data_IF_065897674949
#
_entry.id   IF_065897674949
#
_cell.length_a   1.000
_cell.length_b   1.000
_cell.length_c   1.000
_cell.angle_alpha   90.00
_cell.angle_beta   90.00
_cell.angle_gamma   90.00
#
_symmetry.space_group_name_H-M   'P 1'
#
loop_
_entity.id
_entity.type
_entity.pdbx_description
1 polymer ?
#
# COMPACT_ATOMS: atom_id res chain seq x y z
N UNK A 1 14.57 52.43 -3.52
CA UNK A 1 15.51 52.55 -4.41
C UNK A 1 15.25 52.09 -5.93
N UNK A 2 15.38 52.65 -6.91
CA UNK A 2 14.62 52.70 -8.01
C UNK A 2 15.44 51.49 -9.18
N UNK A 3 14.35 50.64 -9.73
CA UNK A 3 15.34 49.66 -10.38
C UNK A 3 15.42 50.41 -11.84
N UNK A 4 16.78 50.76 -12.76
CA UNK A 4 16.55 51.03 -13.80
C UNK A 4 17.28 49.84 -14.92
N UNK A 5 16.46 49.83 -15.94
CA UNK A 5 17.03 48.85 -17.02
C UNK A 5 17.09 49.93 -18.17
N UNK A 6 18.64 49.56 -18.45
CA UNK A 6 19.28 50.41 -19.61
C UNK A 6 19.12 49.76 -21.20
N UNK A 7 18.91 49.95 -21.34
CA UNK A 7 18.58 49.78 -23.37
C UNK A 7 19.44 48.66 -23.60
N UNK A 8 20.57 48.27 -23.24
CA UNK A 8 21.97 47.48 -23.41
C UNK A 8 21.52 46.29 -22.53
N UNK A 9 20.07 46.22 -21.81
CA UNK A 9 19.93 44.92 -21.45
C UNK A 9 20.41 45.05 -19.70
N UNK A 10 21.21 46.03 -19.57
CA UNK A 10 21.97 45.99 -18.09
C UNK A 10 20.88 46.29 -16.92
N UNK A 11 20.77 45.76 -16.11
CA UNK A 11 19.72 45.71 -14.74
C UNK A 11 20.77 46.67 -14.15
N UNK A 12 20.54 47.68 -13.36
CA UNK A 12 21.57 48.32 -12.21
C UNK A 12 20.52 48.46 -10.85
N UNK A 13 21.33 48.40 -10.03
CA UNK A 13 20.41 48.41 -8.46
C UNK A 13 19.39 47.25 -8.46
N UNK A 14 19.71 46.26 -9.05
CA UNK A 14 19.28 44.63 -8.58
C UNK A 14 20.32 44.18 -7.27
N UNK A 15 19.76 43.88 -6.35
CA UNK A 15 20.77 42.69 -5.76
C UNK A 15 19.61 41.35 -5.57
N UNK A 16 20.79 40.36 -6.31
CA UNK A 16 20.63 39.40 -6.30
C UNK A 16 19.63 38.87 -4.20
N UNK A 17 18.85 37.96 -4.97
CA UNK A 17 18.53 36.94 -3.83
C UNK A 17 19.31 36.06 -3.79
N UNK A 18 19.81 36.89 -2.03
CA UNK A 18 21.43 36.07 -1.42
C UNK A 18 20.74 34.83 -0.97
N UNK A 19 21.96 33.84 -0.68
CA UNK A 19 21.42 32.38 -0.59
C UNK A 19 20.89 32.27 0.62
N UNK A 20 19.97 31.39 1.42
CA UNK A 20 19.28 31.33 2.55
C UNK A 20 18.14 32.57 2.98
N UNK A 21 18.02 33.79 2.04
CA UNK A 21 17.11 34.90 2.09
C UNK A 21 15.38 34.72 2.23
N UNK A 22 15.63 33.20 1.01
CA UNK A 22 14.44 33.03 0.91
C UNK A 22 13.75 31.98 2.33
N UNK A 23 13.47 32.48 3.45
CA UNK A 23 12.92 31.75 4.56
C UNK A 23 11.09 31.20 4.32
N UNK A 24 11.18 30.78 5.10
CA UNK A 24 9.60 29.85 5.41
C UNK A 24 8.52 30.70 5.59
N UNK A 25 8.90 32.30 6.70
CA UNK A 25 7.76 32.51 6.60
C UNK A 25 7.96 34.28 5.69
N UNK A 26 9.20 33.86 4.27
CA UNK A 26 8.52 34.70 3.10
C UNK A 26 7.82 33.61 2.03
N UNK A 27 7.53 32.73 1.96
CA UNK A 27 6.69 31.72 1.30
C UNK A 27 4.83 31.68 1.68
N UNK A 28 4.04 32.54 0.92
CA UNK A 28 3.11 31.87 1.03
C UNK A 28 2.88 31.28 1.52
N UNK A 29 1.68 30.80 2.64
CA UNK A 29 0.93 29.14 2.60
C UNK A 29 0.51 28.83 0.90
N UNK A 30 0.97 27.55 0.79
CA UNK A 30 0.80 26.93 -0.24
C UNK A 30 1.38 26.90 -1.73
N UNK A 31 2.24 27.78 -1.80
CA UNK A 31 3.37 28.25 -2.57
C UNK A 31 4.41 27.21 -3.57
N UNK A 32 4.20 26.18 -2.30
CA UNK A 32 4.72 24.69 -2.97
C UNK A 32 3.43 24.16 -2.97
N UNK A 33 2.86 23.72 -4.23
CA UNK A 33 1.84 22.82 -4.38
C UNK A 33 2.37 21.59 -5.20
N UNK A 34 1.07 20.61 -5.16
CA UNK A 34 1.66 19.66 -6.20
C UNK A 34 1.28 19.75 -7.49
N UNK A 35 1.02 20.91 -8.16
CA UNK A 35 0.91 22.09 -9.36
C UNK A 35 2.46 22.13 -9.33
N UNK A 36 3.10 22.73 -8.39
CA UNK A 36 4.36 23.28 -8.72
C UNK A 36 5.49 22.47 -8.78
N UNK A 37 5.40 21.21 -8.23
CA UNK A 37 6.49 20.56 -7.78
C UNK A 37 7.12 19.64 -9.38
N UNK A 38 8.14 19.37 -9.87
CA UNK A 38 8.69 18.48 -10.71
C UNK A 38 7.56 17.24 -10.83
N UNK A 39 7.72 16.37 -11.96
CA UNK A 39 7.51 14.85 -12.38
C UNK A 39 8.17 14.27 -11.21
N UNK A 40 7.86 13.00 -11.32
CA UNK A 40 8.42 12.35 -9.66
C UNK A 40 8.71 12.39 -8.63
N UNK A 41 8.37 13.78 -8.11
CA UNK A 41 8.16 14.31 -6.56
C UNK A 41 7.00 13.37 -5.71
N UNK A 42 7.51 13.28 -4.71
CA UNK A 42 6.67 12.35 -3.69
C UNK A 42 5.19 13.48 -3.44
N UNK A 43 3.98 13.26 -3.75
CA UNK A 43 3.06 14.42 -2.98
C UNK A 43 2.25 14.09 -1.66
N UNK A 44 2.50 13.17 -1.51
CA UNK A 44 2.25 12.50 -0.28
C UNK A 44 1.97 10.95 0.47
N UNK A 45 2.38 10.30 1.47
CA UNK A 45 2.11 9.31 2.07
C UNK A 45 1.36 8.77 3.28
N UNK A 46 1.14 7.75 2.69
CA UNK A 46 -0.22 7.43 3.71
C UNK A 46 -0.08 6.02 3.76
N UNK A 47 -0.10 5.77 5.94
CA UNK A 47 0.42 4.54 5.95
C UNK A 47 -0.97 3.97 6.88
N UNK A 48 -1.11 2.44 7.00
CA UNK A 48 -1.66 1.92 8.05
C UNK A 48 -1.44 1.05 8.71
N UNK A 49 -1.31 0.79 9.86
CA UNK A 49 -1.05 -0.12 10.53
C UNK A 49 -2.03 -0.81 11.29
N UNK A 50 -2.32 -2.20 11.15
CA UNK A 50 -3.17 -2.97 11.91
C UNK A 50 -2.15 -3.90 13.33
N UNK A 51 -2.58 -3.82 14.12
CA UNK A 51 -1.91 -4.31 15.72
C UNK A 51 -3.29 -5.33 15.74
N UNK A 52 -4.50 -4.84 15.59
CA UNK A 52 -5.40 -5.74 16.05
C UNK A 52 -6.09 -7.12 15.31
N UNK A 53 -6.26 -7.98 15.62
CA UNK A 53 -6.15 -9.51 15.23
C UNK A 53 -8.18 -9.63 14.47
N UNK A 54 -7.54 -10.13 13.42
CA UNK A 54 -8.50 -10.17 12.33
C UNK A 54 -8.67 -11.69 11.67
N UNK A 55 -10.05 -12.30 12.02
CA UNK A 55 -10.52 -13.69 10.95
C UNK A 55 -11.01 -13.42 10.24
N UNK A 56 -10.49 -13.44 8.54
CA UNK A 56 -11.22 -13.57 7.69
C UNK A 56 -11.35 -15.07 7.20
N UNK A 57 -12.74 -15.58 6.75
CA UNK A 57 -12.81 -16.66 6.48
C UNK A 57 -12.99 -16.90 4.59
N UNK A 58 -12.31 -17.75 4.46
CA UNK A 58 -12.15 -18.02 2.75
C UNK A 58 -12.88 -19.22 2.38
N UNK A 59 -14.69 -19.12 2.21
CA UNK A 59 -15.28 -19.66 2.10
C UNK A 59 -15.25 -20.39 0.19
N UNK A 60 -14.58 -19.59 -0.60
CA UNK A 60 -14.72 -20.29 -1.90
C UNK A 60 -12.93 -20.23 -2.32
N UNK A 61 -12.97 -21.63 -3.20
CA UNK A 61 -11.64 -21.54 -3.92
C UNK A 61 -11.59 -20.53 -4.92
N UNK A 62 -10.46 -19.76 -4.84
CA UNK A 62 -10.24 -18.59 -5.88
C UNK A 62 -10.50 -17.04 -5.74
N UNK A 63 -11.13 -17.39 -4.55
CA UNK A 63 -11.54 -15.75 -4.19
C UNK A 63 -11.28 -14.90 -3.34
N UNK A 64 -10.24 -13.99 -3.18
CA UNK A 64 -10.12 -13.37 -2.51
C UNK A 64 -11.31 -12.09 -1.44
N UNK A 65 -10.66 -12.76 -0.34
CA UNK A 65 -11.39 -12.01 0.82
C UNK A 65 -10.34 -10.86 1.45
N UNK A 66 -11.13 -9.90 1.21
CA UNK A 66 -10.26 -8.43 1.76
C UNK A 66 -9.97 -8.36 2.87
N UNK A 67 -8.76 -7.88 3.90
CA UNK A 67 -7.85 -8.06 4.82
C UNK A 67 -8.39 -5.92 5.20
N UNK A 68 -9.46 -6.27 5.88
CA UNK A 68 -10.37 -4.72 5.87
C UNK A 68 -9.58 -4.00 6.83
N UNK A 69 -8.80 -4.59 8.06
CA UNK A 69 -8.01 -3.80 8.76
C UNK A 69 -6.46 -3.00 8.28
N UNK A 70 -6.60 -3.36 6.91
CA UNK A 70 -5.28 -3.06 6.47
C UNK A 70 -5.61 -1.73 4.99
N UNK A 71 -7.26 -1.61 5.18
CA UNK A 71 -7.28 -0.71 4.12
C UNK A 71 -6.80 0.39 4.11
N UNK A 72 -5.98 1.14 3.00
CA UNK A 72 -5.31 2.24 3.26
C UNK A 72 -5.72 3.25 1.66
N UNK A 73 -6.85 4.13 2.45
CA UNK A 73 -7.37 5.08 1.23
C UNK A 73 -6.15 6.00 1.15
N UNK A 74 -5.94 7.07 -0.03
CA UNK A 74 -5.61 8.11 -0.65
C UNK A 74 -6.19 9.16 -1.13
N UNK A 75 -6.09 9.99 -1.34
CA UNK A 75 -7.08 11.15 -1.92
C UNK A 75 -5.71 11.34 -2.41
N UNK A 76 -6.39 11.47 -4.34
CA UNK A 76 -5.18 12.04 -5.13
C UNK A 76 -5.03 13.51 -5.12
N UNK A 77 -3.47 13.97 -5.22
CA UNK A 77 -3.64 15.27 -5.38
C UNK A 77 -3.12 16.11 -6.31
N UNK A 78 -2.59 14.82 -7.35
CA UNK A 78 -2.63 15.33 -9.06
C UNK A 78 -3.32 14.15 -10.16
N UNK A 79 -3.68 14.63 -10.65
CA UNK A 79 -4.53 13.49 -12.32
C UNK A 79 -2.95 13.05 -12.75
N UNK A 80 -3.57 11.77 -12.85
CA UNK A 80 -3.00 10.54 -13.29
C UNK A 80 -1.53 10.31 -12.65
N UNK A 81 -1.46 10.54 -11.37
CA UNK A 81 -0.09 10.35 -10.60
C UNK A 81 -0.51 8.57 -10.45
N UNK A 82 1.20 8.46 -10.28
CA UNK A 82 1.42 7.11 -9.74
C UNK A 82 1.81 6.79 -8.31
N UNK A 83 1.05 5.26 -7.92
CA UNK A 83 0.64 5.04 -7.08
C UNK A 83 1.89 4.31 -6.56
N UNK A 84 2.74 4.05 -5.20
CA UNK A 84 3.93 2.83 -4.81
C UNK A 84 2.91 2.62 -3.21
N UNK A 85 2.77 1.56 -3.69
CA UNK A 85 2.15 0.71 -2.37
C UNK A 85 2.84 -0.45 -2.12
N UNK A 86 3.42 -0.61 -1.17
CA UNK A 86 3.93 -1.47 0.07
C UNK A 86 2.81 -2.15 0.88
N UNK A 87 3.26 -3.75 1.09
CA UNK A 87 2.88 -4.18 2.26
C UNK A 87 3.27 -5.23 3.27
N UNK A 88 2.91 -5.51 4.26
CA UNK A 88 3.69 -7.04 4.85
C UNK A 88 2.36 -7.52 5.70
N UNK A 89 2.26 -8.65 5.71
CA UNK A 89 0.72 -9.07 6.67
C UNK A 89 1.66 -10.16 7.63
N UNK A 90 1.07 -9.98 8.38
CA UNK A 90 1.60 -10.95 9.53
C UNK A 90 0.21 -11.84 9.57
N UNK A 91 0.45 -13.53 9.62
CA UNK A 91 -0.26 -13.89 10.41
C UNK A 91 -0.65 -15.22 9.45
N UNK A 92 -1.46 -16.22 10.36
CA UNK A 92 -1.29 -17.74 10.26
C UNK A 92 -2.78 -18.19 9.09
N UNK A 93 -2.36 -19.39 8.22
CA UNK A 93 -3.92 -20.03 8.25
C UNK A 93 -4.29 -20.98 8.96
N UNK A 94 -5.52 -21.88 9.05
CA UNK A 94 -6.61 -22.62 9.75
C UNK A 94 -5.60 -24.08 9.53
N UNK A 95 -4.84 -24.12 8.56
CA UNK A 95 -4.38 -25.57 7.57
C UNK A 95 -3.55 -25.06 7.07
N UNK A 96 -2.37 -25.87 7.07
CA UNK A 96 -0.85 -26.19 6.79
C UNK A 96 -0.75 -26.63 5.26
N UNK A 97 -2.30 -27.37 5.04
CA UNK A 97 -2.28 -28.11 3.54
C UNK A 97 -3.36 -27.45 2.20
N UNK A 98 -3.63 -25.97 2.82
CA UNK A 98 -4.61 -25.16 2.33
C UNK A 98 -3.55 -23.97 2.21
N UNK A 99 -2.89 -24.14 0.34
CA UNK A 99 -2.77 -23.35 -0.57
C UNK A 99 -3.08 -22.00 -0.17
N UNK A 100 -2.59 -20.76 0.53
CA UNK A 100 -2.98 -19.42 1.10
C UNK A 100 -2.62 -18.76 -0.17
N UNK A 101 -2.97 -17.50 -1.06
CA UNK A 101 -2.65 -16.19 -1.60
C UNK A 101 -2.91 -15.19 -0.92
N UNK A 102 -2.46 -14.46 -1.56
CA UNK A 102 -2.28 -12.78 -1.52
C UNK A 102 -2.55 -12.32 -3.21
N UNK A 103 -3.93 -11.31 -3.18
CA UNK A 103 -3.84 -10.32 -4.47
C UNK A 103 -4.16 -8.91 -3.85
N UNK A 104 -3.32 -7.90 -4.40
CA UNK A 104 -3.50 -6.48 -4.90
C UNK A 104 -5.25 -6.10 -4.94
N UNK A 105 -5.61 -5.45 -4.05
CA UNK A 105 -7.39 -5.03 -4.66
C UNK A 105 -7.41 -3.79 -4.34
N UNK A 106 -7.56 -2.85 -5.68
CA UNK A 106 -8.05 -1.42 -5.53
C UNK A 106 -9.38 -1.23 -6.02
N UNK A 107 -9.48 -0.29 -4.81
CA UNK A 107 -11.02 0.12 -4.66
C UNK A 107 -11.34 0.89 -5.55
N UNK A 108 -12.06 1.62 -5.83
CA UNK A 108 -12.61 3.07 -6.51
C UNK A 108 -13.94 3.41 -6.17
N UNK A 109 -14.40 3.93 -5.72
CA UNK A 109 -16.14 4.34 -5.37
C UNK A 109 -16.96 2.97 -4.61
N UNK A 110 -15.99 2.31 -3.76
CA UNK A 110 -16.42 1.18 -2.90
C UNK A 110 -16.51 -0.02 -3.25
N UNK A 111 -15.99 -0.17 -4.78
CA UNK A 111 -16.01 -1.35 -5.39
C UNK A 111 -14.51 -1.69 -5.90
N UNK A 112 -14.29 -2.94 -5.40
CA UNK A 112 -12.73 -3.53 -5.64
C UNK A 112 -12.33 -4.61 -6.41
N UNK A 113 -11.95 -4.57 -7.21
CA UNK A 113 -10.62 -5.57 -8.05
C UNK A 113 -9.83 -5.58 -7.42
N UNK A 114 -9.17 -7.29 -8.10
CA UNK A 114 -7.71 -7.88 -7.68
C UNK A 114 -6.74 -7.49 -9.15
N UNK A 115 -5.97 -7.07 -9.04
CA UNK A 115 -5.07 -6.90 -9.98
C UNK A 115 -3.01 -7.29 -9.77
N UNK A 116 -2.64 -6.96 -10.75
CA UNK A 116 -1.03 -7.64 -10.51
C UNK A 116 -1.05 -9.46 -9.94
N UNK A 117 -1.71 -10.20 -10.33
CA UNK A 117 -2.05 -11.60 -10.24
C UNK A 117 -0.98 -11.96 -11.51
N UNK A 118 -0.71 -13.07 -11.10
CA UNK A 118 -0.10 -13.80 -12.39
C UNK A 118 -0.72 -13.84 -13.37
N UNK A 119 -0.27 -14.46 -14.63
CA UNK A 119 -0.73 -15.15 -15.46
C UNK A 119 -2.04 -16.09 -16.06
N UNK A 120 -3.13 -15.28 -16.76
CA UNK A 120 -4.12 -16.42 -16.91
C UNK A 120 -3.44 -17.15 -17.91
N UNK A 121 -2.83 -18.11 -17.77
CA UNK A 121 -3.01 -19.40 -19.41
C UNK A 121 -4.36 -19.98 -20.15
N UNK A 122 -5.35 -19.60 -19.34
CA UNK A 122 -6.52 -20.32 -20.11
C UNK A 122 -6.75 -21.54 -19.25
N UNK A 123 -5.88 -22.04 -17.89
CA UNK A 123 -5.71 -23.45 -17.57
C UNK A 123 -6.83 -23.12 -16.04
N UNK A 124 -7.12 -24.05 -15.23
CA UNK A 124 -7.33 -23.81 -13.69
C UNK A 124 -6.44 -23.40 -12.76
N UNK A 125 -5.12 -23.08 -13.59
CA UNK A 125 -4.50 -22.39 -12.44
C UNK A 125 -5.13 -21.21 -11.98
N UNK A 126 -4.49 -20.52 -10.58
CA UNK A 126 -5.02 -19.77 -9.49
C UNK A 126 -3.90 -19.12 -9.77
N UNK A 127 -4.38 -17.77 -10.37
CA UNK A 127 -3.92 -16.52 -10.21
C UNK A 127 -3.68 -15.73 -8.61
N UNK A 128 -2.25 -15.56 -8.60
CA UNK A 128 -2.09 -14.24 -7.05
C UNK A 128 -1.08 -13.82 -7.20
N UNK A 129 -0.88 -13.01 -6.33
CA UNK A 129 0.10 -11.44 -6.37
C UNK A 129 1.57 -12.77 -6.24
N UNK A 130 1.23 -13.34 -4.49
CA UNK A 130 1.91 -14.03 -4.11
C UNK A 130 1.47 -14.89 -3.29
N UNK A 131 2.14 -16.27 -2.93
CA UNK A 131 1.63 -17.18 -2.02
C UNK A 131 1.98 -17.21 -0.62
N UNK A 132 1.62 -17.44 0.53
CA UNK A 132 1.97 -17.07 1.65
C UNK A 132 3.16 -17.73 2.26
N UNK A 133 4.38 -17.30 2.78
CA UNK A 133 5.25 -17.87 3.48
C UNK A 133 4.66 -18.31 4.52
N UNK A 134 5.08 -20.37 4.08
CA UNK A 134 4.72 -21.15 5.68
C UNK A 134 6.16 -20.93 5.99
N UNK A 135 6.10 -20.49 7.77
CA UNK A 135 7.30 -20.79 8.65
C UNK A 135 6.61 -21.89 9.66
N UNK A 136 7.49 -22.82 9.89
CA UNK A 136 7.26 -23.69 11.06
C UNK A 136 8.19 -23.97 12.10
N UNK A 137 7.87 -23.69 13.42
CA UNK A 137 8.91 -24.08 14.77
C UNK A 137 8.97 -25.82 14.63
N UNK A 138 7.60 -26.37 13.99
CA UNK A 138 8.13 -27.81 14.15
C UNK A 138 7.14 -28.27 13.72
N UNK A 139 6.45 -29.50 13.68
CA UNK A 139 5.17 -30.40 13.07
C UNK A 139 3.63 -29.81 13.49
N UNK A 140 3.92 -28.91 14.52
CA UNK A 140 2.45 -28.13 15.12
C UNK A 140 2.59 -27.15 13.98
N UNK A 141 1.07 -27.13 13.51
CA UNK A 141 0.92 -26.30 12.26
C UNK A 141 -0.44 -25.34 13.11
N UNK A 142 -0.39 -24.83 14.43
CA UNK A 142 -1.31 -23.95 14.84
C UNK A 142 -0.80 -22.65 15.71
N UNK A 143 0.75 -22.34 15.88
CA UNK A 143 1.40 -21.46 16.38
C UNK A 143 2.50 -20.75 16.25
N UNK A 144 2.67 -21.11 14.39
CA UNK A 144 4.05 -20.27 13.66
C UNK A 144 3.19 -19.54 12.85
N UNK A 145 2.70 -18.57 13.03
CA UNK A 145 2.42 -17.47 12.51
C UNK A 145 3.33 -16.69 11.91
N UNK A 146 3.62 -16.20 10.32
CA UNK A 146 4.52 -15.84 9.61
C UNK A 146 4.36 -14.36 9.09
N UNK A 147 5.57 -13.66 8.76
CA UNK A 147 5.27 -12.73 7.88
C UNK A 147 4.92 -12.68 6.57
N UNK A 148 4.20 -12.16 5.64
CA UNK A 148 4.70 -12.25 4.25
C UNK A 148 5.06 -10.49 3.58
N UNK A 149 5.90 -10.34 2.95
CA UNK A 149 5.50 -9.15 2.53
C UNK A 149 5.65 -9.31 0.80
N UNK A 150 4.86 -7.98 0.28
CA UNK A 150 4.41 -7.79 -0.57
C UNK A 150 5.54 -6.84 -1.26
N UNK A 151 6.15 -7.25 -2.04
CA UNK A 151 7.07 -6.23 -2.68
C UNK A 151 6.52 -4.74 -3.04
N UNK A 152 7.34 -3.97 -3.14
CA UNK A 152 6.89 -2.69 -3.95
C UNK A 152 6.15 -2.61 -5.29
N UNK A 153 5.09 -2.06 -5.49
CA UNK A 153 4.48 -1.84 -6.58
C UNK A 153 3.79 -0.68 -7.16
N UNK A 154 4.11 -0.25 -8.81
CA UNK A 154 3.71 0.85 -9.17
C UNK A 154 2.25 0.44 -9.37
N UNK A 155 1.51 1.15 -8.62
CA UNK A 155 0.11 1.26 -9.45
C UNK A 155 0.04 2.39 -10.31
N UNK A 156 -0.82 2.24 -11.53
CA UNK A 156 -0.86 4.16 -12.48
C UNK A 156 -2.57 3.53 -12.81
N UNK A 157 -3.61 3.96 -12.27
CA UNK A 157 -5.20 4.16 -11.93
C UNK A 157 -5.44 4.85 -12.73
N UNK A 158 -5.00 6.22 -13.35
CA UNK A 158 -5.55 7.20 -14.31
C UNK A 158 -6.77 7.66 -13.71
N UNK A 159 -6.39 8.33 -12.61
CA UNK A 159 -7.38 9.31 -11.68
C UNK A 159 -7.22 10.51 -12.10
N UNK A 160 -8.65 10.94 -11.97
CA UNK A 160 -8.62 12.95 -11.50
C UNK A 160 -8.28 13.08 -10.04
N UNK A 161 -7.42 14.33 -10.33
CA UNK A 161 -6.82 14.75 -8.84
C UNK A 161 -8.52 14.92 -8.04
N UNK A 162 -8.25 14.28 -6.61
CA UNK A 162 -9.71 14.62 -5.69
C UNK A 162 -10.10 13.01 -5.61
N UNK A 163 -9.36 12.16 -6.36
CA UNK A 163 -10.14 11.13 -6.53
C UNK A 163 -10.02 10.03 -5.19
N UNK A 164 -10.78 9.48 -4.15
CA UNK A 164 -10.29 8.52 -3.15
C UNK A 164 -10.28 6.98 -3.94
N UNK A 165 -8.92 6.51 -3.77
CA UNK A 165 -8.51 5.07 -4.07
C UNK A 165 -7.86 4.37 -2.77
N UNK A 166 -8.82 3.18 -2.75
CA UNK A 166 -8.44 2.51 -1.51
C UNK A 166 -7.47 1.44 -1.85
N UNK A 167 -6.51 0.49 -1.49
CA UNK A 167 -5.85 0.03 -1.36
C UNK A 167 -5.97 -1.24 -0.39
N UNK A 168 -5.88 -2.68 -0.55
CA UNK A 168 -6.50 -3.85 0.08
C UNK A 168 -5.43 -5.05 -0.30
N UNK A 169 -5.25 -5.94 0.89
CA UNK A 169 -5.02 -6.94 0.26
C UNK A 169 -6.25 -8.00 0.59
N UNK A 170 -6.31 -8.78 -0.69
CA UNK A 170 -7.23 -10.18 -0.51
C UNK A 170 -6.44 -11.46 -0.31
N UNK A 171 -7.19 -11.88 0.75
CA UNK A 171 -6.28 -13.12 0.98
C UNK A 171 -7.35 -14.36 0.68
N UNK A 172 -6.92 -15.63 0.17
CA UNK A 172 -7.54 -16.30 -0.93
C UNK A 172 -6.74 -17.60 -0.67
N UNK A 173 -7.58 -18.44 -0.56
CA UNK A 173 -7.38 -20.24 -0.69
C UNK A 173 -7.68 -20.89 -2.09
N UNK A 174 -6.63 -21.83 -2.20
CA UNK A 174 -6.42 -22.38 -3.56
C UNK A 174 -7.24 -23.41 -3.97
N UNK A 175 -7.30 -24.51 -1.94
CA UNK A 175 -8.16 -26.19 -2.34
C UNK A 175 -8.66 -25.74 -0.91
N UNK A 176 -9.02 -27.13 -0.33
CA UNK A 176 -9.61 -27.80 0.97
C UNK A 176 -11.16 -26.83 1.06
N UNK A 177 -11.57 -27.53 2.79
CA UNK A 177 -12.51 -27.28 2.91
C UNK A 177 -12.79 -25.56 3.48
N UNK A 178 -13.83 -24.98 4.72
CA UNK A 178 -14.00 -23.51 4.53
C UNK A 178 -12.96 -23.63 5.43
N UNK A 179 -11.51 -22.53 5.61
CA UNK A 179 -10.39 -22.01 6.01
C UNK A 179 -10.81 -20.65 6.24
N UNK A 180 -9.43 -20.53 7.35
CA UNK A 180 -9.35 -18.74 7.81
C UNK A 180 -7.99 -18.79 7.50
N UNK A 181 -7.83 -17.67 7.64
CA UNK A 181 -6.69 -16.66 7.83
C UNK A 181 -6.87 -16.00 9.18
N UNK A 182 -5.71 -16.11 9.68
CA UNK A 182 -5.99 -15.33 11.27
C UNK A 182 -4.62 -13.74 11.14
N UNK A 183 -5.10 -12.91 10.88
CA UNK A 183 -4.36 -11.92 11.02
C UNK A 183 -3.61 -11.40 12.58
N UNK A 184 -2.10 -10.97 12.31
CA UNK A 184 -1.60 -10.20 13.55
C UNK A 184 -1.94 -11.35 14.87
N UNK A 185 -2.22 -12.67 13.93
CA UNK A 185 -1.74 -14.14 15.15
C UNK A 185 -1.57 -15.26 15.15
N UNK A 186 -1.53 -16.56 16.21
CA UNK A 186 -1.66 -17.62 15.47
C UNK A 186 -2.82 -18.65 15.75
N UNK A 187 -3.09 -19.62 15.22
CA UNK A 187 -4.18 -19.79 14.94
C UNK A 187 -4.67 -20.43 16.26
N UNK A 188 -4.20 -20.64 16.76
CA UNK A 188 -4.84 -21.86 17.88
C UNK A 188 -4.27 -20.24 19.37
N UNK A 189 -3.95 -19.17 19.34
CA UNK A 189 -4.13 -17.98 20.13
C UNK A 189 -4.42 -17.87 21.44
N UNK A 190 -3.91 -19.15 21.97
CA UNK A 190 -3.91 -19.20 23.53
C UNK A 190 -2.79 -18.08 24.43
N UNK A 191 -3.40 -17.30 25.76
CA UNK A 191 -2.40 -16.89 26.31
C UNK A 191 -1.13 -17.84 26.85
N UNK A 192 0.07 -18.06 25.95
CA UNK A 192 0.86 -18.66 26.29
C UNK A 192 2.32 -17.96 25.50
N UNK A 193 3.19 -17.77 26.06
CA UNK A 193 4.58 -17.77 25.17
C UNK A 193 5.16 -17.89 24.07
N UNK A 194 4.50 -19.50 24.08
CA UNK A 194 4.36 -19.96 22.08
C UNK A 194 3.90 -19.62 21.48
N UNK A 195 2.60 -18.62 21.68
CA UNK A 195 1.61 -18.21 20.60
C UNK A 195 2.12 -16.56 20.27
N UNK A 196 2.76 -16.54 18.92
CA UNK A 196 3.11 -14.53 18.74
C UNK A 196 1.78 -14.28 18.21
N UNK A 197 1.90 -12.79 19.00
CA UNK A 197 1.66 -11.56 17.99
C UNK A 197 1.87 -11.17 17.31
N UNK A 198 2.05 -10.25 16.00
CA UNK A 198 2.53 -9.36 15.29
C UNK A 198 1.82 -7.99 15.10
N UNK A 199 2.53 -7.47 13.96
CA UNK A 199 1.66 -6.42 13.14
C UNK A 199 1.84 -6.72 11.86
N UNK A 200 1.04 -6.15 10.89
CA UNK A 200 0.51 -5.89 9.22
C UNK A 200 0.34 -4.41 8.85
N UNK A 201 1.32 -3.88 8.37
CA UNK A 201 1.00 -2.39 7.82
C UNK A 201 1.09 -2.50 5.98
N UNK A 202 0.39 -1.49 5.95
CA UNK A 202 0.14 -0.88 4.48
C UNK A 202 0.78 0.89 3.71
N UNK A 203 1.63 0.81 3.39
CA UNK A 203 1.76 1.92 2.66
C UNK A 203 1.57 2.20 1.68
N UNK A 204 0.99 3.86 1.34
CA UNK A 204 1.40 4.09 -0.26
C UNK A 204 1.96 5.24 -0.55
N UNK A 205 2.39 5.67 -1.44
CA UNK A 205 2.79 6.85 -1.65
C UNK A 205 2.19 7.44 -3.19
N UNK A 206 1.74 8.97 -3.26
CA UNK A 206 1.62 9.16 -4.58
C UNK A 206 3.21 9.65 -5.05
N UNK A 207 3.13 9.69 -6.41
CA UNK A 207 4.38 9.88 -6.81
C UNK A 207 3.34 10.97 -8.03
N UNK A 208 3.80 11.96 -8.50
CA UNK A 208 3.33 13.28 -9.50
C UNK A 208 3.81 12.79 -10.78
N UNK A 209 3.16 12.14 -11.69
CA UNK A 209 3.34 12.36 -13.35
C UNK A 209 3.64 13.74 -14.13
#
# INVERSE_FOLDING_TARGET
MAITINGNGTITGYTPVADGSITAAKLASDAISAATLPAGSVLQVVNTNATATQNIATNSNGTFYGITDLDTTITTLSANSKLLISCQVFGEATDIDAVFGFAWQRGISGTFTDFMKGDDDGASRREMTTIMSLGHYSSNQTDTPSATSLPPLIDSPSQAAGTAITYRIGVGKQSGSVEAFRMNQAYADSNSASYERGASWMTVMEIKT
#
